data_IF_554631710482
#
_entry.id   IF_554631710482
#
_cell.length_a   1.000
_cell.length_b   1.000
_cell.length_c   1.000
_cell.angle_alpha   90.00
_cell.angle_beta   90.00
_cell.angle_gamma   90.00
#
_symmetry.space_group_name_H-M   'P 1'
#
loop_
_entity.id
_entity.type
_entity.pdbx_description
1 polymer ?
#
# COMPACT_ATOMS: atom_id res chain seq x y z
N UNK A 1 -10.50 -15.12 5.83
CA UNK A 1 -11.64 -14.11 6.46
C UNK A 1 -10.84 -13.22 5.78
N UNK A 2 -10.87 -11.63 5.04
CA UNK A 2 -10.63 -10.79 3.80
C UNK A 2 -11.19 -9.72 4.55
N UNK A 3 -10.33 -9.35 5.98
CA UNK A 3 -10.56 -8.24 6.67
C UNK A 3 -9.95 -7.29 6.09
N UNK A 4 -11.23 -6.33 4.81
CA UNK A 4 -10.96 -5.01 4.60
C UNK A 4 -10.69 -3.66 5.53
N UNK A 5 -10.20 -2.87 5.82
CA UNK A 5 -10.11 -1.49 6.30
C UNK A 5 -10.35 -0.25 5.78
N UNK A 6 -10.45 0.55 6.40
CA UNK A 6 -11.08 1.90 6.14
C UNK A 6 -9.72 2.13 6.54
N UNK A 7 -9.13 3.14 5.73
CA UNK A 7 -8.06 4.51 6.16
C UNK A 7 -8.47 5.86 4.91
N UNK A 8 -8.10 6.95 5.80
CA UNK A 8 -8.49 8.34 5.29
C UNK A 8 -9.29 8.63 4.01
N UNK A 9 -10.63 7.71 4.44
CA UNK A 9 -11.70 7.86 3.54
C UNK A 9 -11.97 6.89 2.49
N UNK A 10 -10.53 6.00 2.47
CA UNK A 10 -10.63 4.61 1.38
C UNK A 10 -10.48 3.23 2.06
N UNK A 11 -11.12 2.42 1.34
CA UNK A 11 -10.96 1.01 1.79
C UNK A 11 -9.76 0.16 1.12
N UNK A 12 -9.16 -0.04 2.07
CA UNK A 12 -8.11 -0.97 1.87
C UNK A 12 -7.96 -2.90 1.76
N UNK A 13 -7.64 -3.43 1.00
CA UNK A 13 -7.73 -4.96 1.20
C UNK A 13 -6.02 -5.26 1.56
N UNK A 14 -5.64 -5.85 2.87
CA UNK A 14 -4.46 -6.44 2.19
C UNK A 14 -4.48 -7.94 1.49
N UNK A 15 -3.05 -7.88 0.42
CA UNK A 15 -3.39 -8.38 -0.34
C UNK A 15 -2.49 -9.49 -0.35
N UNK A 16 -0.86 -8.85 -0.24
CA UNK A 16 0.46 -10.03 -0.10
C UNK A 16 1.45 -9.46 0.73
N UNK A 17 2.35 -10.38 1.21
CA UNK A 17 4.05 -9.87 1.19
C UNK A 17 4.71 -9.54 0.12
N UNK A 18 5.86 -8.36 0.23
CA UNK A 18 6.34 -8.45 -0.69
C UNK A 18 7.73 -9.63 -0.75
N UNK A 19 8.39 -10.16 -1.97
CA UNK A 19 9.16 -11.11 -1.58
C UNK A 19 10.29 -10.38 -1.61
N UNK A 20 11.50 -11.08 -0.56
CA UNK A 20 12.42 -10.61 -0.73
C UNK A 20 13.26 -10.22 -2.38
N UNK A 21 13.15 -11.05 -3.12
CA UNK A 21 13.94 -9.89 -4.24
C UNK A 21 12.56 -8.73 -5.02
N UNK A 22 11.95 -8.59 -4.65
CA UNK A 22 10.84 -7.26 -4.34
C UNK A 22 11.31 -5.94 -3.58
N UNK A 23 11.93 -6.64 -2.46
CA UNK A 23 12.50 -5.63 -1.51
C UNK A 23 13.98 -5.04 -1.87
N UNK A 24 14.79 -5.26 -3.16
CA UNK A 24 15.80 -4.84 -3.23
C UNK A 24 15.67 -3.68 -3.74
N UNK A 25 16.42 -2.42 -3.35
CA UNK A 25 15.85 -1.13 -3.94
C UNK A 25 15.71 -1.07 -5.39
N UNK A 26 16.82 -1.59 -6.16
CA UNK A 26 16.80 -1.60 -7.22
C UNK A 26 15.49 -1.94 -8.18
N UNK A 27 14.75 -3.45 -7.56
CA UNK A 27 13.70 -3.90 -8.27
C UNK A 27 12.45 -3.26 -7.59
N UNK A 28 12.51 -2.83 -6.26
CA UNK A 28 11.29 -2.12 -5.60
C UNK A 28 11.17 -0.62 -6.48
N UNK A 29 12.01 0.03 -6.95
CA UNK A 29 11.84 1.18 -7.62
C UNK A 29 11.41 0.99 -8.54
N UNK A 30 10.93 -0.18 -9.60
CA UNK A 30 10.60 -0.48 -10.88
C UNK A 30 9.07 -0.84 -10.87
N UNK A 31 8.70 -1.36 -9.62
CA UNK A 31 7.31 -1.61 -9.27
C UNK A 31 6.77 -0.59 -8.75
N UNK A 32 7.64 0.35 -8.18
CA UNK A 32 6.53 1.95 -7.72
C UNK A 32 6.11 2.96 -8.81
N UNK A 33 5.21 3.09 -8.95
CA UNK A 33 4.66 4.20 -9.94
C UNK A 33 4.46 5.76 -8.81
N UNK A 34 5.64 6.40 -8.90
CA UNK A 34 5.35 7.54 -8.16
C UNK A 34 4.42 8.75 -8.51
N UNK A 35 3.91 8.51 -10.34
CA UNK A 35 2.62 9.68 -10.57
C UNK A 35 1.29 9.05 -10.15
N UNK A 36 1.34 7.39 -9.53
CA UNK A 36 0.17 7.21 -8.62
C UNK A 36 0.17 7.60 -7.47
N UNK A 37 -0.23 8.88 -7.13
CA UNK A 37 -0.12 8.84 -5.11
C UNK A 37 -1.65 8.86 -5.02
N UNK A 38 -1.93 8.65 -3.70
CA UNK A 38 -3.45 8.99 -3.08
C UNK A 38 -3.41 10.20 -2.86
N UNK A 39 -4.79 10.18 -3.28
CA UNK A 39 -4.72 12.18 -2.55
C UNK A 39 -5.18 11.98 -1.34
N UNK A 40 -4.84 11.63 0.08
CA UNK A 40 -5.22 11.53 1.10
C UNK A 40 -5.35 13.24 1.24
N UNK A 41 -6.42 12.95 2.23
CA UNK A 41 -7.14 14.20 2.79
C UNK A 41 -6.64 14.47 4.18
N UNK A 42 -5.85 13.66 5.36
CA UNK A 42 -4.93 13.61 6.11
C UNK A 42 -3.70 13.46 5.48
N UNK A 43 -2.73 14.17 6.55
CA UNK A 43 -1.49 13.33 6.42
C UNK A 43 -1.39 11.87 6.61
N UNK A 44 -0.74 11.45 5.52
CA UNK A 44 0.32 10.12 5.74
C UNK A 44 0.69 9.70 6.96
N UNK A 45 0.36 8.81 7.52
CA UNK A 45 1.18 8.44 8.76
C UNK A 45 1.26 6.92 8.92
N UNK A 46 2.05 6.42 8.81
CA UNK A 46 2.81 4.69 8.65
C UNK A 46 1.78 3.96 10.07
N UNK A 47 2.02 4.37 10.93
CA UNK A 47 1.62 3.64 12.22
C UNK A 47 -0.03 3.42 12.23
N UNK A 48 -0.78 5.08 11.82
CA UNK A 48 -1.90 5.14 12.09
C UNK A 48 -2.48 3.68 11.00
N UNK A 49 -1.81 3.74 9.60
CA UNK A 49 -2.33 2.95 8.48
C UNK A 49 -1.74 1.38 8.84
N UNK A 50 -1.05 1.36 9.75
CA UNK A 50 -0.60 -0.36 9.88
C UNK A 50 -2.31 -0.75 10.93
N UNK A 51 -2.13 0.46 12.50
CA UNK A 51 -3.42 0.25 13.08
C UNK A 51 -4.33 -0.19 12.26
N UNK A 52 -4.85 0.86 11.61
CA UNK A 52 -6.05 0.42 11.15
C UNK A 52 -6.39 -0.33 10.12
N UNK A 53 -5.21 -1.26 9.88
CA UNK A 53 -4.79 -2.63 8.67
C UNK A 53 -4.94 -3.82 10.36
N UNK A 54 -5.23 -3.46 11.54
CA UNK A 54 -4.73 -4.71 12.76
C UNK A 54 -3.76 -5.30 12.00
N UNK A 55 -2.59 -4.15 12.03
CA UNK A 55 -1.43 -4.71 12.43
C UNK A 55 -1.18 -5.88 11.64
N UNK A 56 -1.80 -5.77 10.24
CA UNK A 56 -1.79 -6.84 9.05
C UNK A 56 0.28 -7.20 8.88
N UNK A 57 0.71 -8.22 8.63
CA UNK A 57 1.55 -8.33 8.28
C UNK A 57 2.00 -7.92 6.94
N UNK A 58 1.01 -7.31 5.83
CA UNK A 58 0.89 -7.59 4.43
C UNK A 58 1.61 -6.03 4.37
N UNK A 59 2.42 -6.19 3.12
CA UNK A 59 3.17 -4.88 2.29
C UNK A 59 2.19 -4.22 0.98
N UNK A 60 1.68 -5.21 0.39
CA UNK A 60 0.91 -4.63 -1.20
C UNK A 60 -0.48 -4.85 -0.37
N UNK A 61 -1.18 -3.53 -0.47
CA UNK A 61 -2.73 -3.54 -0.35
C UNK A 61 -3.35 -2.64 -1.75
N UNK A 62 -4.54 -3.21 -1.55
CA UNK A 62 -5.41 -2.91 -2.92
C UNK A 62 -6.59 -1.77 -2.65
N UNK A 63 -6.54 -0.63 -2.68
CA UNK A 63 -7.74 0.47 -2.80
C UNK A 63 -8.55 -0.05 -3.76
N UNK A 64 -10.28 -0.42 -2.63
CA UNK A 64 -11.17 -0.59 -3.52
C UNK A 64 -11.70 0.22 -4.39
N UNK A 65 -11.58 1.55 -3.96
CA UNK A 65 -12.36 2.57 -4.47
C UNK A 65 -11.72 2.93 -6.41
N UNK A 66 -10.54 2.59 -6.79
CA UNK A 66 -9.91 2.80 -7.51
C UNK A 66 -9.07 1.52 -8.06
N UNK A 67 -9.56 0.41 -7.52
CA UNK A 67 -8.86 -0.88 -7.83
C UNK A 67 -7.13 -1.17 -8.13
N UNK A 68 -6.79 -0.13 -7.71
CA UNK A 68 -4.73 0.14 -7.73
C UNK A 68 -4.60 -0.59 -6.77
N UNK A 69 -3.43 -1.01 -7.06
CA UNK A 69 -2.08 -1.38 -5.35
C UNK A 69 -1.45 -0.25 -4.76
N UNK A 70 -1.52 -0.37 -3.68
CA UNK A 70 -0.97 0.77 -2.83
C UNK A 70 0.60 -0.04 -1.79
N UNK A 71 1.77 0.54 -1.66
CA UNK A 71 2.55 -0.04 -0.72
C UNK A 71 2.48 1.36 0.04
N UNK A 72 2.79 0.99 1.25
CA UNK A 72 3.09 1.87 2.44
C UNK A 72 4.30 1.81 2.81
N UNK A 73 4.63 3.17 2.65
CA UNK A 73 6.49 3.86 2.63
C UNK A 73 6.60 5.12 3.44
N UNK A 74 7.84 5.58 3.77
CA UNK A 74 7.87 6.42 4.81
C UNK A 74 7.00 7.59 4.27
N UNK A 75 7.19 7.92 3.13
CA UNK A 75 6.52 9.14 2.66
C UNK A 75 5.26 9.29 2.22
N UNK A 76 4.56 8.03 2.28
CA UNK A 76 2.98 8.06 1.62
C UNK A 76 2.68 6.14 1.14
N UNK A 77 1.84 6.46 1.00
CA UNK A 77 1.17 5.33 -0.24
C UNK A 77 1.64 5.77 -1.97
N UNK A 78 2.47 4.88 -1.95
CA UNK A 78 3.01 4.58 -3.29
C UNK A 78 2.21 3.67 -4.24
N UNK A 79 1.77 4.11 -5.54
CA UNK A 79 1.33 3.01 -6.24
C UNK A 79 2.29 2.05 -6.52
N UNK A 80 1.74 0.81 -6.63
CA UNK A 80 2.47 -0.81 -7.00
C UNK A 80 2.17 -1.50 -8.17
N UNK A 81 2.63 -1.50 -9.02
CA UNK A 81 2.36 -2.09 -9.71
C UNK A 81 3.14 -3.57 -9.76
N UNK A 82 2.26 -4.46 -10.17
CA UNK A 82 2.71 -5.66 -9.72
C UNK A 82 3.44 -6.28 -11.79
N UNK A 83 4.98 -6.38 -11.26
CA UNK A 83 5.35 -6.83 -12.50
C UNK A 83 5.30 -7.88 -13.25
N UNK A 84 5.28 -8.03 -14.30
CA UNK A 84 5.01 -9.18 -14.88
C UNK A 84 5.90 -10.28 -15.04
#
# INVERSE_FOLDING_TARGET
>A
MTNTFKYNGFTFKPVRKLKITEIGYRDFSSHIDSAIRLPLDKPYDYNLFYKAAENSPMDVFQCLENGKYYVPCDNGLMGFREGK
#
